data_IF_577641779102
#
_entry.id   IF_577641779102
#
_cell.length_a   1.000
_cell.length_b   1.000
_cell.length_c   1.000
_cell.angle_alpha   90.00
_cell.angle_beta   90.00
_cell.angle_gamma   90.00
#
_symmetry.space_group_name_H-M   'P 1'
#
loop_
_entity.id
_entity.type
_entity.pdbx_description
1 polymer ?
#
# COMPACT_ATOMS: atom_id res chain seq x y z
N UNK A 1 -71.24 -29.60 42.37
CA UNK A 1 -70.41 -30.39 42.97
C UNK A 1 -69.45 -31.24 41.78
N UNK A 2 -67.89 -31.01 42.30
CA UNK A 2 -66.33 -31.64 41.87
C UNK A 2 -65.98 -31.27 40.28
N UNK A 3 -65.40 -30.76 39.55
CA UNK A 3 -63.84 -30.52 39.89
C UNK A 3 -63.03 -31.41 39.89
N UNK A 4 -61.72 -31.66 39.27
CA UNK A 4 -60.46 -32.52 38.45
C UNK A 4 -60.77 -32.75 37.67
N UNK A 5 -59.42 -32.51 36.51
CA UNK A 5 -58.50 -32.16 36.73
C UNK A 5 -56.71 -33.00 36.63
N UNK A 6 -56.25 -32.80 35.64
CA UNK A 6 -55.45 -33.77 35.60
C UNK A 6 -55.18 -34.35 34.10
N UNK A 7 -53.90 -33.66 33.13
CA UNK A 7 -52.49 -33.88 33.41
C UNK A 7 -52.30 -35.33 32.83
N UNK A 8 -51.19 -35.74 31.81
CA UNK A 8 -49.64 -35.52 31.27
C UNK A 8 -49.66 -35.55 30.18
N UNK A 9 -49.17 -34.93 28.99
CA UNK A 9 -47.73 -34.61 28.24
C UNK A 9 -46.67 -35.29 27.98
N UNK A 10 -46.43 -35.87 26.62
CA UNK A 10 -45.57 -36.20 25.98
C UNK A 10 -45.08 -35.45 24.92
N UNK A 11 -43.99 -34.51 24.77
CA UNK A 11 -42.33 -34.58 24.71
C UNK A 11 -42.28 -35.15 23.34
N UNK A 12 -42.51 -34.25 22.16
CA UNK A 12 -40.95 -34.63 21.02
C UNK A 12 -40.42 -33.62 20.89
N UNK A 13 -38.80 -34.02 21.11
CA UNK A 13 -37.82 -33.28 21.31
C UNK A 13 -37.20 -32.47 19.83
N UNK A 14 -37.38 -30.83 19.93
CA UNK A 14 -36.59 -30.36 19.27
C UNK A 14 -35.43 -30.23 19.21
N UNK A 15 -34.82 -30.54 17.98
CA UNK A 15 -33.26 -30.81 17.82
C UNK A 15 -33.02 -29.89 16.87
N UNK A 16 -32.21 -28.94 18.18
CA UNK A 16 -31.83 -27.38 17.47
C UNK A 16 -30.59 -27.92 16.95
N UNK A 17 -30.43 -27.77 15.74
CA UNK A 17 -28.78 -27.72 14.79
C UNK A 17 -28.26 -26.34 15.23
N UNK A 18 -26.97 -26.75 16.14
CA UNK A 18 -26.13 -25.92 16.47
C UNK A 18 -25.48 -25.59 15.36
N UNK A 19 -25.80 -24.32 14.24
CA UNK A 19 -25.08 -23.85 13.30
C UNK A 19 -23.82 -22.92 14.18
N UNK A 20 -22.48 -23.66 14.25
CA UNK A 20 -20.93 -23.50 14.66
C UNK A 20 -21.09 -22.00 14.07
N UNK A 21 -21.10 -20.85 14.33
CA UNK A 21 -20.19 -19.74 13.92
C UNK A 21 -18.74 -20.17 12.99
N UNK A 22 -18.40 -20.59 11.88
CA UNK A 22 -17.17 -20.92 11.78
C UNK A 22 -16.59 -19.20 12.13
N UNK A 23 -15.71 -19.23 12.68
CA UNK A 23 -14.60 -18.17 13.19
C UNK A 23 -13.90 -18.23 12.29
N UNK A 24 -14.05 -17.18 11.04
CA UNK A 24 -13.64 -16.72 9.84
C UNK A 24 -12.04 -16.16 10.51
N UNK A 25 -11.11 -17.02 10.55
CA UNK A 25 -9.30 -16.60 10.43
C UNK A 25 -9.28 -15.38 10.94
N UNK A 26 -9.02 -15.26 12.41
CA UNK A 26 -8.66 -14.15 13.42
C UNK A 26 -6.95 -14.39 12.96
N UNK A 27 -6.26 -13.65 12.52
CA UNK A 27 -4.87 -13.14 12.84
C UNK A 27 -3.70 -13.74 12.55
N UNK A 28 -3.51 -14.50 11.21
CA UNK A 28 -2.00 -14.82 10.82
C UNK A 28 -1.72 -13.15 11.09
N UNK A 29 -0.22 -12.92 11.51
CA UNK A 29 0.65 -11.87 11.45
C UNK A 29 1.10 -11.81 10.25
N UNK A 30 0.60 -10.04 9.47
CA UNK A 30 0.72 -10.31 8.49
C UNK A 30 2.78 -10.42 8.54
N UNK A 31 2.90 -11.11 7.73
CA UNK A 31 4.49 -10.83 7.30
C UNK A 31 5.29 -9.43 6.77
N UNK A 32 5.80 -8.83 8.17
CA UNK A 32 6.10 -7.35 7.98
C UNK A 32 7.27 -7.27 6.90
N UNK A 33 7.64 -8.64 5.92
CA UNK A 33 8.52 -8.68 4.82
C UNK A 33 7.47 -8.45 3.66
N UNK A 34 6.00 -9.03 3.57
CA UNK A 34 5.57 -8.75 2.68
C UNK A 34 5.46 -7.43 2.20
N UNK A 35 5.87 -6.58 0.62
CA UNK A 35 5.85 -5.63 0.37
C UNK A 35 4.70 -5.91 -0.92
N UNK A 36 4.44 -6.77 -1.23
CA UNK A 36 3.25 -6.74 -2.66
C UNK A 36 1.73 -6.28 -2.34
N UNK A 37 1.26 -5.13 -3.51
CA UNK A 37 0.19 -4.58 -3.18
C UNK A 37 0.40 -2.84 -3.11
N UNK A 38 -0.73 -2.05 -2.90
CA UNK A 38 -0.89 -0.80 -2.86
C UNK A 38 0.00 0.10 -1.59
N UNK A 39 0.53 0.88 -1.93
CA UNK A 39 1.53 1.71 -1.33
C UNK A 39 1.32 3.32 -1.45
N UNK A 40 1.30 4.47 -0.72
CA UNK A 40 1.18 5.84 -0.86
C UNK A 40 2.40 6.27 -0.39
N UNK A 41 3.21 7.20 -0.92
CA UNK A 41 4.27 7.64 -0.54
C UNK A 41 4.37 8.94 -0.32
N UNK A 42 5.12 9.73 0.45
CA UNK A 42 5.55 11.11 0.79
C UNK A 42 7.04 11.01 0.86
N UNK A 43 8.03 12.61 -0.14
CA UNK A 43 9.07 13.06 0.55
C UNK A 43 8.96 13.86 1.66
N UNK A 44 10.10 13.86 2.33
CA UNK A 44 10.13 15.31 3.25
C UNK A 44 10.24 16.49 2.12
N UNK A 45 10.33 17.52 2.86
CA UNK A 45 10.56 18.58 1.67
C UNK A 45 11.86 18.84 1.23
N UNK A 46 12.23 19.06 -0.19
CA UNK A 46 13.46 19.38 -0.50
C UNK A 46 13.32 20.49 -1.43
N UNK A 47 14.62 20.48 -1.99
CA UNK A 47 15.00 22.02 -2.50
C UNK A 47 14.58 23.18 -1.43
N UNK A 48 15.50 23.16 -0.85
CA UNK A 48 15.22 24.25 0.36
C UNK A 48 13.72 24.53 0.82
N UNK A 49 12.86 23.50 0.72
CA UNK A 49 11.68 23.29 1.32
C UNK A 49 10.40 23.45 0.29
N UNK A 50 11.12 23.70 -1.49
CA UNK A 50 10.21 24.84 -2.30
C UNK A 50 9.38 23.18 -2.99
N UNK A 51 9.59 22.15 -2.86
CA UNK A 51 9.30 20.96 -3.54
C UNK A 51 9.24 19.82 -2.31
N UNK A 52 7.76 19.44 -2.94
CA UNK A 52 7.43 17.89 -2.39
C UNK A 52 6.64 16.88 -3.21
N UNK A 53 7.41 15.61 -3.18
CA UNK A 53 7.14 14.93 -4.04
C UNK A 53 6.34 13.78 -2.68
N UNK A 54 4.91 13.29 -3.62
CA UNK A 54 3.12 12.25 -3.11
C UNK A 54 3.63 11.58 -4.29
N UNK A 55 2.56 9.93 -4.52
CA UNK A 55 2.35 9.43 -4.97
C UNK A 55 1.90 8.19 -4.77
N UNK A 56 1.04 7.04 -5.75
CA UNK A 56 0.97 6.07 -5.08
C UNK A 56 1.92 5.04 -6.17
N UNK A 57 2.31 3.77 -5.50
CA UNK A 57 3.14 2.98 -6.13
C UNK A 57 2.14 1.52 -5.97
N UNK A 58 1.97 0.14 -6.80
CA UNK A 58 1.46 -1.01 -6.85
C UNK A 58 2.32 -1.58 -7.76
N UNK A 59 2.81 -2.71 -6.41
CA UNK A 59 4.01 -3.93 -6.47
C UNK A 59 2.90 -5.11 -6.62
N UNK A 60 3.63 -5.55 -7.81
CA UNK A 60 2.89 -6.92 -8.36
C UNK A 60 4.27 -8.15 -8.04
N UNK A 61 4.04 -9.47 -8.01
CA UNK A 61 4.80 -10.43 -8.12
C UNK A 61 5.60 -10.57 -9.59
N UNK A 62 6.53 -11.39 -9.41
CA UNK A 62 7.69 -11.16 -10.54
C UNK A 62 7.86 -13.00 -10.46
N UNK A 63 8.18 -13.52 -11.21
CA UNK A 63 8.55 -14.85 -11.66
C UNK A 63 9.94 -15.37 -10.63
N UNK A 64 11.00 -14.25 -10.69
CA UNK A 64 12.45 -14.35 -9.77
C UNK A 64 11.98 -13.95 -8.56
N UNK A 65 12.62 -15.18 -7.39
CA UNK A 65 12.37 -14.74 -5.66
C UNK A 65 12.86 -13.39 -5.64
N UNK A 66 12.19 -12.34 -4.59
CA UNK A 66 12.89 -11.03 -4.46
C UNK A 66 12.88 -10.35 -5.50
N UNK A 67 11.62 -10.18 -6.75
CA UNK A 67 12.21 -9.51 -7.26
C UNK A 67 9.99 -8.68 -7.85
N UNK A 68 10.34 -7.97 -8.42
CA UNK A 68 9.00 -7.37 -8.18
C UNK A 68 8.36 -6.46 -9.24
N UNK A 69 7.24 -6.31 -10.33
CA UNK A 69 7.02 -5.33 -11.22
C UNK A 69 6.29 -4.43 -10.66
N UNK A 70 6.64 -3.03 -10.00
CA UNK A 70 5.76 -1.90 -9.52
C UNK A 70 5.29 -0.85 -11.35
N UNK A 71 3.78 0.04 -11.00
CA UNK A 71 3.31 0.92 -11.70
C UNK A 71 3.24 1.87 -10.19
N UNK A 72 4.15 2.86 -11.09
CA UNK A 72 3.96 4.61 -9.89
C UNK A 72 3.76 5.17 -10.36
N UNK A 73 2.71 6.20 -10.11
CA UNK A 73 2.28 7.35 -10.41
C UNK A 73 2.69 8.95 -9.18
N UNK A 74 3.91 9.77 -9.88
CA UNK A 74 4.56 10.61 -9.00
C UNK A 74 3.96 12.07 -9.19
N UNK A 75 3.44 12.73 -8.24
CA UNK A 75 3.28 14.18 -8.34
C UNK A 75 4.19 14.83 -7.58
N UNK A 76 5.20 15.68 -7.95
CA UNK A 76 5.96 16.70 -7.51
C UNK A 76 5.23 17.93 -7.56
N UNK A 77 5.00 18.92 -6.43
CA UNK A 77 4.44 20.25 -6.28
C UNK A 77 5.74 20.74 -5.42
N UNK A 78 6.19 21.58 -6.65
CA UNK A 78 6.93 23.00 -6.44
C UNK A 78 6.82 24.33 -5.90
N UNK A 79 6.70 25.25 -5.23
CA UNK A 79 5.96 26.38 -5.41
C UNK A 79 5.86 27.14 -6.38
N UNK A 80 7.77 27.36 -6.69
CA UNK A 80 8.25 28.09 -8.24
C UNK A 80 7.70 27.54 -9.61
N UNK A 81 7.65 26.21 -9.65
CA UNK A 81 8.15 25.86 -10.77
C UNK A 81 6.62 24.91 -11.31
N UNK A 82 5.52 24.53 -10.37
CA UNK A 82 4.31 24.05 -10.46
C UNK A 82 4.34 22.82 -10.41
N UNK A 83 3.20 21.84 -10.98
CA UNK A 83 2.99 20.80 -10.93
C UNK A 83 3.83 20.04 -12.29
N UNK A 84 4.03 18.32 -11.71
CA UNK A 84 4.24 17.74 -12.44
C UNK A 84 3.49 16.13 -12.02
N UNK A 85 2.96 15.55 -13.12
CA UNK A 85 2.34 14.42 -12.81
C UNK A 85 2.99 13.56 -13.73
N UNK A 86 3.40 11.78 -13.01
CA UNK A 86 4.41 11.03 -14.47
C UNK A 86 4.10 9.97 -13.69
N UNK A 87 3.54 9.37 -14.84
CA UNK A 87 3.15 7.84 -15.13
C UNK A 87 4.69 7.32 -15.10
N UNK A 88 4.98 6.00 -14.63
CA UNK A 88 6.30 5.06 -14.49
C UNK A 88 5.76 3.55 -14.25
N UNK A 89 6.65 2.82 -15.30
CA UNK A 89 6.64 1.12 -14.63
C UNK A 89 8.16 1.39 -13.90
N UNK A 90 8.12 0.42 -13.09
CA UNK A 90 9.48 0.39 -11.78
C UNK A 90 9.62 -1.45 -11.94
N UNK A 91 10.78 -1.60 -11.65
CA UNK A 91 11.13 -2.88 -10.94
C UNK A 91 12.16 -2.81 -9.54
N UNK A 92 11.29 -3.22 -8.68
CA UNK A 92 11.51 -3.66 -7.07
C UNK A 92 12.51 -5.11 -6.83
N UNK A 93 13.72 -4.29 -6.62
CA UNK A 93 14.20 -5.61 -5.82
C UNK A 93 14.47 -6.17 -4.14
N UNK A 94 14.46 -6.63 -3.70
CA UNK A 94 14.59 -7.25 -1.89
C UNK A 94 15.37 -7.87 -1.86
N UNK A 95 16.33 -7.29 -0.54
CA UNK A 95 17.13 -8.15 0.05
C UNK A 95 17.32 -7.73 1.68
N UNK A 96 16.86 -9.23 2.47
CA UNK A 96 16.48 -8.80 3.21
C UNK A 96 15.03 -7.79 3.88
N UNK A 97 15.46 -6.78 4.68
CA UNK A 97 14.82 -5.96 5.15
C UNK A 97 14.98 -4.66 3.87
N UNK A 98 15.97 -4.62 2.93
CA UNK A 98 16.04 -3.59 1.86
C UNK A 98 14.85 -3.59 0.65
N UNK A 99 14.48 -2.68 0.02
CA UNK A 99 14.30 -2.81 -1.45
C UNK A 99 14.56 -2.07 -2.11
N UNK A 100 15.49 -1.78 -2.99
CA UNK A 100 15.72 -0.81 -4.07
C UNK A 100 14.32 -1.30 -5.69
N UNK A 101 14.54 0.15 -5.66
CA UNK A 101 13.53 0.38 -6.92
C UNK A 101 13.71 0.96 -7.82
N UNK A 102 13.98 0.40 -8.94
CA UNK A 102 14.28 1.56 -10.09
C UNK A 102 13.09 1.86 -11.51
N UNK A 103 13.04 3.00 -11.73
CA UNK A 103 11.52 3.03 -12.71
C UNK A 103 12.13 3.82 -14.03
N UNK A 104 10.93 3.73 -14.95
CA UNK A 104 11.12 4.36 -16.39
C UNK A 104 10.05 4.99 -16.48
N UNK A 105 10.17 6.10 -17.13
CA UNK A 105 8.77 7.13 -17.30
C UNK A 105 8.08 6.79 -18.44
N UNK A 106 6.85 6.26 -17.97
CA UNK A 106 5.76 6.25 -19.29
C UNK A 106 5.47 7.35 -19.74
N UNK A 107 4.76 7.65 -18.97
CA UNK A 107 4.48 9.26 -19.67
C UNK A 107 4.33 10.30 -18.46
N UNK A 108 4.23 11.84 -19.08
CA UNK A 108 4.37 12.85 -18.47
C UNK A 108 2.85 13.55 -18.62
N UNK A 109 1.89 12.87 -17.26
CA UNK A 109 0.56 13.56 -17.42
C UNK A 109 0.30 15.14 -17.31
N UNK A 110 1.19 15.51 -16.14
CA UNK A 110 1.42 16.75 -16.21
C UNK A 110 2.68 17.66 -16.09
N UNK A 111 3.31 18.58 -16.88
CA UNK A 111 4.62 18.83 -16.71
C UNK A 111 4.84 20.39 -15.92
N UNK A 112 5.81 20.51 -14.92
CA UNK A 112 6.27 21.88 -14.53
C UNK A 112 6.58 22.67 -15.84
N UNK A 113 6.72 23.79 -15.44
CA UNK A 113 7.18 24.84 -16.41
C UNK A 113 7.94 23.94 -17.56
N UNK A 114 7.97 24.75 -18.57
CA UNK A 114 8.52 24.52 -20.05
C UNK A 114 10.22 24.51 -20.28
N UNK A 115 11.06 23.90 -20.06
CA UNK A 115 12.88 23.52 -19.84
C UNK A 115 13.18 23.14 -18.55
N UNK A 116 12.41 22.43 -17.88
CA UNK A 116 12.40 21.58 -16.49
C UNK A 116 13.09 20.12 -16.88
N UNK A 117 13.74 19.06 -16.79
CA UNK A 117 13.93 17.97 -16.87
C UNK A 117 13.50 17.04 -16.10
N UNK A 118 12.43 16.22 -16.51
CA UNK A 118 12.25 15.25 -15.01
C UNK A 118 12.85 13.69 -15.79
N UNK A 119 13.26 13.14 -14.51
CA UNK A 119 14.33 12.30 -14.76
C UNK A 119 13.63 10.70 -13.66
N UNK A 120 13.61 9.52 -13.99
CA UNK A 120 13.07 8.38 -13.64
C UNK A 120 12.73 8.64 -12.16
N UNK A 121 12.11 8.52 -11.20
CA UNK A 121 12.00 8.31 -9.65
C UNK A 121 12.41 6.85 -9.08
N UNK A 122 13.26 6.77 -8.75
CA UNK A 122 14.46 5.47 -8.30
C UNK A 122 13.90 5.48 -6.66
N UNK A 123 14.09 4.39 -5.48
CA UNK A 123 14.06 4.50 -4.43
C UNK A 123 14.95 3.77 -3.45
N UNK A 124 15.41 3.81 -2.65
CA UNK A 124 15.88 2.82 -1.48
C UNK A 124 15.22 2.64 -0.23
N UNK A 125 14.28 2.07 0.01
CA UNK A 125 13.61 1.80 1.32
C UNK A 125 14.13 0.26 2.29
N UNK A 126 13.82 0.75 3.48
CA UNK A 126 14.05 -0.01 4.32
C UNK A 126 12.20 -0.52 4.79
N UNK A 127 12.22 -1.65 4.97
CA UNK A 127 10.65 -2.45 5.21
C UNK A 127 10.89 -2.23 6.95
N UNK A 128 9.76 -1.05 7.71
CA UNK A 128 9.94 -0.89 8.80
C UNK A 128 8.70 -2.44 9.64
N UNK A 129 7.92 -1.84 8.75
CA UNK A 129 6.03 -2.99 9.12
C UNK A 129 5.76 -3.34 7.76
N UNK A 130 4.45 -4.31 7.44
CA UNK A 130 4.02 -4.33 6.76
C UNK A 130 3.06 -3.27 6.45
N UNK A 131 2.81 -2.18 7.30
CA UNK A 131 2.26 -1.00 6.76
C UNK A 131 3.28 0.30 6.39
N UNK A 132 4.42 -0.34 6.77
CA UNK A 132 5.42 0.78 6.46
C UNK A 132 6.89 0.40 5.77
N UNK A 133 7.46 1.50 5.18
CA UNK A 133 8.56 1.68 5.06
C UNK A 133 9.01 2.75 4.74
N UNK A 134 10.68 2.97 4.54
CA UNK A 134 11.00 4.87 5.16
C UNK A 134 12.74 4.20 4.21
N UNK A 135 12.86 5.30 3.97
CA UNK A 135 14.57 5.74 2.58
C UNK A 135 14.47 6.92 2.38
N UNK A 136 15.17 6.77 0.45
CA UNK A 136 15.13 7.64 0.55
C UNK A 136 14.71 7.48 -1.25
N UNK A 137 13.75 8.52 -1.98
CA UNK A 137 13.89 9.10 -3.39
C UNK A 137 15.74 9.40 -3.93
N UNK A 138 15.98 8.78 -4.95
CA UNK A 138 17.25 9.24 -5.18
C UNK A 138 17.28 9.18 -6.59
N UNK A 139 16.79 9.81 -7.40
CA UNK A 139 16.45 10.57 -8.54
C UNK A 139 17.24 11.67 -9.13
N UNK A 140 16.96 12.92 -9.72
CA UNK A 140 17.61 14.08 -9.87
C UNK A 140 18.07 14.67 -8.79
N UNK A 141 17.24 14.37 -7.44
CA UNK A 141 18.12 14.62 -6.20
C UNK A 141 17.64 13.75 -4.99
N UNK A 142 17.78 13.66 -3.99
CA UNK A 142 17.87 12.82 -2.93
C UNK A 142 17.02 13.49 -1.95
N UNK A 143 15.92 12.61 -0.96
CA UNK A 143 15.03 12.97 -0.14
C UNK A 143 14.40 12.38 0.31
N UNK A 144 14.39 12.17 2.16
CA UNK A 144 13.89 11.18 2.84
C UNK A 144 12.51 11.15 2.13
N UNK A 145 11.67 9.38 2.39
CA UNK A 145 10.80 8.84 1.92
C UNK A 145 10.11 8.41 2.81
N UNK A 146 8.63 8.41 3.28
CA UNK A 146 8.36 7.39 3.67
C UNK A 146 6.70 6.90 2.84
N UNK A 147 6.67 5.74 2.54
CA UNK A 147 6.10 5.10 1.71
C UNK A 147 5.25 4.27 3.21
N UNK A 148 3.44 4.50 2.96
CA UNK A 148 2.57 3.69 3.71
C UNK A 148 1.22 2.58 2.75
N UNK A 149 1.23 1.62 3.48
CA UNK A 149 0.23 1.12 2.69
C UNK A 149 -1.21 1.67 2.22
N UNK A 150 -1.51 1.78 1.36
CA UNK A 150 -2.83 2.34 0.44
C UNK A 150 -3.50 1.62 1.06
N UNK A 151 -4.59 2.23 2.20
CA UNK A 151 -5.85 1.43 2.51
C UNK A 151 -6.64 1.78 1.06
N UNK A 152 -7.43 1.06 0.78
CA UNK A 152 -8.37 1.29 -0.53
C UNK A 152 -9.46 2.42 0.03
N UNK A 153 -9.03 3.23 0.70
CA UNK A 153 -10.17 4.45 0.88
C UNK A 153 -9.88 5.64 0.48
N UNK A 154 -10.19 5.90 -0.71
CA UNK A 154 -9.98 7.41 -1.35
C UNK A 154 -10.63 8.40 -0.10
N UNK A 155 -9.91 9.69 0.26
CA UNK A 155 -10.09 10.23 0.80
C UNK A 155 -10.78 12.02 -0.06
#
# INVERSE_FOLDING_TARGET
MRMFGGRIAAVLVMACMMASPALANSGKSKDPSDVLGSWSFQTSPYRSGQCVMSGTMRLSPHPEEGRYTCELTAVEMCSMWGRSVVRQSCEARRFGDQVSIRSTIEEMLESKFEGLLYVPDNFTLTIQSHERMFGALVSAVTAPVEFRRANDGIS
#
